data_IF_465721391632
#
_entry.id   IF_465721391632
#
_cell.length_a   1.000
_cell.length_b   1.000
_cell.length_c   1.000
_cell.angle_alpha   90.00
_cell.angle_beta   90.00
_cell.angle_gamma   90.00
#
_symmetry.space_group_name_H-M   'P 1'
#
loop_
_entity.id
_entity.type
_entity.pdbx_description
1 polymer ?
#
# COMPACT_ATOMS: atom_id res chain seq x y z
N UNK A 1 -8.37 -29.94 -1.16
CA UNK A 1 -9.77 -29.88 -2.26
C UNK A 1 -10.76 -28.43 -1.31
N UNK A 2 -10.79 -29.20 -0.27
CA UNK A 2 -11.55 -28.02 0.88
C UNK A 2 -11.45 -26.54 0.65
N UNK A 3 -10.24 -26.11 0.88
CA UNK A 3 -9.80 -24.88 0.60
C UNK A 3 -10.60 -23.79 -0.43
N UNK A 4 -10.11 -24.23 -1.75
CA UNK A 4 -10.46 -24.09 -2.79
C UNK A 4 -12.29 -24.23 -3.57
N UNK A 5 -12.91 -25.03 -2.65
CA UNK A 5 -14.47 -25.20 -3.10
C UNK A 5 -15.39 -23.93 -1.96
N UNK A 6 -14.45 -23.74 -0.86
CA UNK A 6 -15.08 -22.76 -0.31
C UNK A 6 -14.50 -21.65 -0.66
N UNK A 7 -13.65 -20.74 -1.13
CA UNK A 7 -13.19 -19.79 -1.59
C UNK A 7 -13.90 -19.57 -3.05
N UNK A 8 -14.32 -20.58 -3.86
CA UNK A 8 -15.00 -20.14 -5.09
C UNK A 8 -16.37 -19.74 -4.36
N UNK A 9 -16.80 -20.98 -3.56
CA UNK A 9 -18.77 -20.48 -2.96
C UNK A 9 -18.59 -19.21 -2.22
N UNK A 10 -17.11 -18.72 -1.97
CA UNK A 10 -17.35 -16.85 -1.20
C UNK A 10 -17.86 -15.84 -2.28
N UNK A 11 -16.87 -16.68 -3.98
CA UNK A 11 -16.97 -15.58 -5.02
C UNK A 11 -18.04 -15.94 -5.65
N UNK A 12 -18.91 -16.96 -5.16
CA UNK A 12 -19.91 -17.03 -6.37
C UNK A 12 -21.47 -16.28 -5.17
N UNK A 13 -20.95 -16.22 -4.08
CA UNK A 13 -22.21 -15.94 -2.80
C UNK A 13 -22.13 -14.59 -3.46
N UNK A 14 -21.14 -13.75 -3.41
CA UNK A 14 -20.53 -12.20 -3.52
C UNK A 14 -20.58 -11.54 -4.81
N UNK A 15 -20.71 -12.70 -6.19
CA UNK A 15 -20.85 -11.75 -7.09
C UNK A 15 -22.09 -12.18 -7.97
N UNK A 16 -22.69 -12.95 -7.26
CA UNK A 16 -24.14 -13.80 -7.79
C UNK A 16 -23.84 -14.23 -9.49
N UNK A 17 -22.64 -14.93 -9.24
CA UNK A 17 -22.21 -15.73 -10.40
C UNK A 17 -21.57 -16.75 -10.37
N UNK A 18 -21.93 -17.96 -11.26
CA UNK A 18 -21.06 -19.19 -10.93
C UNK A 18 -19.74 -18.99 -11.18
N UNK A 19 -18.94 -19.58 -10.64
CA UNK A 19 -17.59 -19.84 -10.89
C UNK A 19 -16.55 -20.72 -11.24
N UNK A 20 -17.31 -21.38 -12.82
CA UNK A 20 -16.48 -22.83 -12.91
C UNK A 20 -14.75 -22.81 -12.78
N UNK A 21 -14.12 -23.08 -10.97
CA UNK A 21 -12.94 -22.98 -11.26
C UNK A 21 -12.80 -24.63 -12.29
N UNK A 22 -11.43 -24.31 -13.24
CA UNK A 22 -10.67 -24.75 -13.97
C UNK A 22 -9.35 -25.30 -13.53
N UNK A 23 -8.48 -24.11 -13.01
CA UNK A 23 -7.31 -24.28 -12.69
C UNK A 23 -7.19 -23.49 -11.43
N UNK A 24 -6.11 -24.18 -10.26
CA UNK A 24 -5.47 -23.12 -9.41
C UNK A 24 -3.78 -23.23 -9.69
N UNK A 25 -3.00 -21.80 -9.73
CA UNK A 25 -2.24 -21.78 -9.51
C UNK A 25 -1.33 -21.10 -9.21
N UNK A 26 -0.42 -21.55 -8.92
CA UNK A 26 0.57 -20.72 -7.65
C UNK A 26 1.25 -19.73 -8.58
N UNK A 27 1.08 -18.16 -8.30
CA UNK A 27 2.14 -17.38 -8.30
C UNK A 27 3.41 -17.04 -7.57
N UNK A 28 4.39 -16.15 -8.58
CA UNK A 28 5.49 -15.69 -7.64
C UNK A 28 5.15 -14.38 -7.42
N UNK A 29 5.87 -13.77 -6.28
CA UNK A 29 5.52 -12.68 -5.92
C UNK A 29 4.62 -12.53 -3.96
N UNK A 30 5.43 -11.56 -3.46
CA UNK A 30 4.30 -11.62 -2.26
C UNK A 30 5.06 -12.05 -1.27
N UNK A 31 6.51 -11.49 -0.46
CA UNK A 31 7.39 -11.95 0.70
C UNK A 31 6.44 -12.44 1.82
N UNK A 32 5.11 -11.95 1.80
CA UNK A 32 4.56 -12.53 2.87
C UNK A 32 3.11 -13.09 2.51
N UNK A 33 2.73 -13.17 1.31
CA UNK A 33 1.36 -13.94 1.40
C UNK A 33 1.79 -15.46 0.18
N UNK A 34 0.89 -16.54 0.12
CA UNK A 34 0.94 -17.19 -0.39
C UNK A 34 0.00 -16.60 -1.73
N UNK A 35 0.35 -16.50 -3.03
CA UNK A 35 -0.50 -15.67 -4.05
C UNK A 35 -1.16 -17.39 -4.97
N UNK A 36 -2.06 -16.79 -5.75
CA UNK A 36 -2.19 -17.77 -6.66
C UNK A 36 -3.86 -17.11 -7.57
N UNK A 37 -3.85 -17.57 -8.84
CA UNK A 37 -4.49 -17.31 -9.67
C UNK A 37 -5.59 -18.31 -9.74
N UNK A 38 -6.90 -18.29 -9.07
CA UNK A 38 -8.09 -19.12 -9.65
C UNK A 38 -8.49 -18.49 -11.15
N UNK A 39 -8.31 -19.65 -12.04
CA UNK A 39 -8.69 -19.61 -13.47
C UNK A 39 -10.02 -20.26 -13.71
N UNK A 40 -11.04 -19.56 -14.17
CA UNK A 40 -12.21 -20.23 -14.40
C UNK A 40 -12.10 -19.99 -15.79
N UNK A 41 -13.57 -20.30 -16.60
CA UNK A 41 -13.91 -20.42 -18.24
C UNK A 41 -13.63 -19.03 -18.84
N UNK A 42 -14.44 -18.10 -17.73
CA UNK A 42 -14.57 -16.70 -18.36
C UNK A 42 -13.74 -15.85 -18.11
N UNK A 43 -13.84 -15.39 -16.61
CA UNK A 43 -12.80 -14.78 -15.57
C UNK A 43 -11.80 -15.62 -15.14
N UNK A 44 -10.58 -14.86 -13.98
CA UNK A 44 -9.27 -15.26 -13.47
C UNK A 44 -9.97 -14.23 -12.05
N UNK A 45 -9.44 -14.67 -10.78
CA UNK A 45 -9.58 -14.29 -9.69
C UNK A 45 -7.84 -13.91 -8.99
N UNK A 46 -6.72 -13.04 -8.39
CA UNK A 46 -6.13 -13.35 -7.89
C UNK A 46 -6.47 -13.34 -6.02
N UNK A 47 -5.75 -14.61 -5.81
CA UNK A 47 -5.91 -14.40 -3.84
C UNK A 47 -4.77 -14.44 -3.43
N UNK A 48 -4.72 -13.94 -2.34
CA UNK A 48 -3.83 -13.79 -1.14
C UNK A 48 -4.04 -15.36 -0.01
N UNK A 49 -3.22 -15.61 0.42
CA UNK A 49 -3.60 -16.95 1.71
C UNK A 49 -2.07 -16.47 2.62
N UNK A 50 -2.87 -16.50 4.35
CA UNK A 50 -2.25 -15.99 4.92
C UNK A 50 -2.60 -16.97 5.81
N UNK A 51 -2.29 -16.90 7.58
CA UNK A 51 -2.61 -16.99 8.71
C UNK A 51 -3.99 -16.75 8.94
N UNK A 52 -4.73 -17.98 9.53
CA UNK A 52 -6.29 -17.19 10.15
C UNK A 52 -5.98 -15.79 10.53
N UNK A 53 -5.29 -16.23 11.74
CA UNK A 53 -4.85 -14.98 12.59
C UNK A 53 -4.42 -13.52 11.73
N UNK A 54 -4.33 -13.60 10.46
CA UNK A 54 -4.13 -11.90 9.24
C UNK A 54 -5.19 -12.03 8.70
N UNK A 55 -6.53 -12.18 9.19
CA UNK A 55 -7.50 -11.74 8.07
C UNK A 55 -7.71 -10.40 8.46
N UNK A 56 -8.17 -9.78 9.64
CA UNK A 56 -7.57 -8.53 9.66
C UNK A 56 -6.73 -7.73 8.38
N UNK A 57 -5.51 -8.20 8.12
CA UNK A 57 -4.62 -7.28 7.32
C UNK A 57 -4.94 -7.38 6.13
N UNK A 58 -5.94 -8.63 5.61
CA UNK A 58 -6.98 -8.55 4.47
C UNK A 58 -8.04 -7.94 4.29
N UNK A 59 -8.39 -7.68 5.23
CA UNK A 59 -10.16 -6.84 5.49
C UNK A 59 -9.40 -5.47 5.26
N UNK A 60 -8.49 -4.80 5.94
CA UNK A 60 -7.67 -3.24 5.83
C UNK A 60 -7.45 -3.14 4.55
N UNK A 61 -7.08 -4.15 3.99
CA UNK A 61 -6.08 -4.06 2.62
C UNK A 61 -6.97 -3.91 1.18
N UNK A 62 -8.33 -4.76 1.83
CA UNK A 62 -9.69 -4.54 0.55
C UNK A 62 -10.05 -2.93 1.20
N UNK A 63 -10.21 -2.89 2.46
CA UNK A 63 -10.80 -1.01 2.52
C UNK A 63 -9.55 -0.23 2.40
N UNK A 64 -8.32 -0.29 1.82
CA UNK A 64 -7.74 0.60 1.17
C UNK A 64 -7.94 0.76 -0.52
N UNK A 65 -7.81 -0.82 -0.89
CA UNK A 65 -8.11 -0.38 -2.29
C UNK A 65 -10.04 0.05 -2.34
N UNK A 66 -10.37 -0.46 -2.18
CA UNK A 66 -11.57 0.42 -2.19
C UNK A 66 -11.38 1.84 -2.14
N UNK A 67 -11.14 2.27 -1.18
CA UNK A 67 -10.83 4.16 -0.56
C UNK A 67 -10.55 4.32 -1.80
N UNK A 68 -9.06 4.07 -2.19
CA UNK A 68 -8.49 4.15 -3.60
C UNK A 68 -9.66 4.13 -4.91
N UNK A 69 -9.87 3.04 -5.14
CA UNK A 69 -10.89 2.80 -6.23
C UNK A 69 -11.87 4.51 -5.97
N UNK A 70 -12.69 4.27 -5.15
CA UNK A 70 -13.32 5.55 -4.95
C UNK A 70 -13.39 7.03 -5.28
N UNK A 71 -12.12 7.23 -5.42
CA UNK A 71 -11.60 8.41 -6.04
C UNK A 71 -11.57 8.26 -7.38
N UNK A 72 -11.56 8.09 -8.45
CA UNK A 72 -11.46 7.25 -9.68
C UNK A 72 -10.19 8.14 -10.31
N UNK A 73 -9.37 8.28 -9.39
CA UNK A 73 -8.06 8.72 -10.01
C UNK A 73 -7.06 7.29 -10.48
N UNK A 74 -7.02 6.76 -9.80
CA UNK A 74 -5.91 5.69 -10.11
C UNK A 74 -6.84 4.01 -10.50
N UNK A 75 -6.65 3.39 -10.95
CA UNK A 75 -6.74 2.33 -11.16
C UNK A 75 -6.01 1.10 -9.97
N UNK A 76 -6.96 0.19 -8.86
CA UNK A 76 -6.60 -1.03 -8.27
C UNK A 76 -7.35 -2.04 -8.88
N UNK A 77 -6.83 -2.97 -8.18
CA UNK A 77 -7.55 -4.34 -8.62
C UNK A 77 -8.43 -4.43 -7.48
N UNK A 78 -9.96 -4.50 -7.85
CA UNK A 78 -11.26 -4.93 -6.67
C UNK A 78 -11.15 -6.07 -5.88
N UNK A 79 -11.24 -5.38 -4.98
CA UNK A 79 -11.75 -6.68 -3.81
C UNK A 79 -13.03 -6.96 -4.01
N UNK A 80 -12.61 -8.78 -3.71
CA UNK A 80 -14.41 -9.56 -4.42
C UNK A 80 -14.93 -10.09 -2.66
N UNK A 81 -13.73 -10.33 -2.03
CA UNK A 81 -14.48 -11.21 -0.83
C UNK A 81 -12.96 -11.52 0.11
N UNK A 82 -13.04 -11.39 1.33
CA UNK A 82 -12.12 -11.77 2.66
C UNK A 82 -12.85 -13.08 3.26
N UNK A 83 -12.41 -14.28 4.00
CA UNK A 83 -12.54 -14.82 4.84
C UNK A 83 -11.46 -15.97 5.07
N UNK A 84 -12.33 -17.06 6.13
CA UNK A 84 -11.35 -17.96 7.02
C UNK A 84 -11.91 -19.31 6.38
N UNK A 85 -10.79 -20.21 6.06
CA UNK A 85 -10.88 -21.71 5.89
C UNK A 85 -10.37 -22.29 6.77
N UNK A 86 -10.64 -22.91 7.84
CA UNK A 86 -9.26 -23.45 8.57
C UNK A 86 -8.49 -22.75 9.06
N UNK A 87 -7.06 -23.12 9.24
CA UNK A 87 -6.06 -22.31 9.59
C UNK A 87 -5.64 -21.21 8.80
N UNK A 88 -6.42 -20.57 7.29
CA UNK A 88 -5.56 -20.11 6.51
C UNK A 88 -6.73 -18.81 6.53
N UNK A 89 -6.48 -17.80 6.52
CA UNK A 89 -7.30 -16.80 5.78
C UNK A 89 -7.04 -16.42 4.10
N UNK A 90 -8.06 -15.88 3.61
CA UNK A 90 -8.23 -15.30 2.24
C UNK A 90 -8.32 -14.04 1.98
N UNK A 91 -7.99 -13.30 0.95
CA UNK A 91 -8.22 -12.16 0.21
C UNK A 91 -8.14 -12.32 -1.50
N UNK A 92 -9.51 -12.31 -1.99
CA UNK A 92 -9.68 -12.61 -3.07
C UNK A 92 -9.84 -11.07 -4.34
N UNK A 93 -9.31 -10.69 -4.76
CA UNK A 93 -9.19 -9.64 -5.90
C UNK A 93 -9.51 -10.40 -7.32
N UNK A 94 -9.90 -9.23 -7.89
CA UNK A 94 -9.56 -9.05 -9.38
C UNK A 94 -8.46 -9.74 -9.68
N UNK A 95 -8.01 -10.20 -10.78
CA UNK A 95 -6.98 -10.77 -11.25
C UNK A 95 -6.95 -9.93 -12.72
N UNK A 96 -5.55 -8.88 -12.52
CA UNK A 96 -5.18 -8.47 -13.54
C UNK A 96 -3.79 -9.19 -14.16
N UNK A 97 -3.88 -8.80 -15.42
CA UNK A 97 -2.46 -9.44 -15.95
C UNK A 97 -1.48 -8.39 -15.78
N UNK A 98 -0.50 -8.24 -15.20
CA UNK A 98 0.49 -7.23 -15.12
C UNK A 98 1.66 -7.24 -16.07
N UNK A 99 1.69 -6.15 -16.61
CA UNK A 99 3.19 -5.85 -17.21
C UNK A 99 4.03 -4.97 -16.58
N UNK A 100 5.26 -4.43 -17.13
CA UNK A 100 5.90 -3.51 -16.34
C UNK A 100 5.31 -2.27 -16.78
N UNK A 101 5.77 -0.97 -16.33
CA UNK A 101 5.47 0.22 -16.88
C UNK A 101 6.66 0.63 -17.42
N UNK A 102 5.48 0.96 -18.90
CA UNK A 102 6.07 1.98 -19.67
C UNK A 102 6.21 3.16 -19.53
N UNK A 103 7.44 4.01 -20.40
CA UNK A 103 7.21 5.46 -20.80
C UNK A 103 5.99 6.32 -20.58
N UNK A 104 4.99 5.74 -20.95
CA UNK A 104 3.77 6.17 -21.19
C UNK A 104 3.00 6.26 -19.95
N UNK A 105 2.91 4.95 -19.28
CA UNK A 105 2.23 4.60 -18.51
C UNK A 105 2.80 4.81 -16.58
N UNK A 106 3.97 5.37 -16.83
CA UNK A 106 4.98 5.78 -15.41
C UNK A 106 4.42 7.48 -15.96
N UNK A 107 4.05 7.85 -16.72
CA UNK A 107 3.73 9.49 -16.99
C UNK A 107 2.37 9.78 -16.32
N UNK A 108 1.51 8.38 -17.00
CA UNK A 108 0.37 8.49 -16.35
C UNK A 108 0.31 8.31 -15.21
N UNK A 109 0.50 7.18 -14.56
CA UNK A 109 0.82 7.47 -12.92
C UNK A 109 1.27 8.48 -11.97
N UNK A 110 2.10 9.36 -12.67
CA UNK A 110 2.56 10.47 -12.01
C UNK A 110 1.35 11.45 -11.89
N UNK A 111 0.39 11.60 -13.40
CA UNK A 111 -0.81 12.59 -13.14
C UNK A 111 -1.66 11.89 -12.58
N UNK A 112 -2.17 10.82 -12.40
CA UNK A 112 -3.24 10.19 -11.47
C UNK A 112 -2.79 10.15 -10.26
N UNK A 113 -1.50 9.95 -9.69
CA UNK A 113 -0.82 10.11 -8.56
C UNK A 113 -1.31 11.70 -8.17
N UNK A 114 -1.02 12.33 -8.68
CA UNK A 114 -1.06 14.32 -8.31
C UNK A 114 -2.76 14.31 -7.99
N UNK A 115 -3.31 13.73 -8.90
CA UNK A 115 -5.06 13.85 -8.86
C UNK A 115 -5.12 12.80 -7.56
N UNK A 116 -4.97 11.77 -6.87
CA UNK A 116 -4.94 11.04 -5.64
C UNK A 116 -4.58 12.46 -4.92
N UNK A 117 -3.61 12.86 -4.92
CA UNK A 117 -2.89 13.73 -3.41
C UNK A 117 -4.46 14.83 -3.49
N UNK A 118 -5.41 15.03 -4.22
CA UNK A 118 -5.94 16.11 -4.16
C UNK A 118 -7.36 16.17 -3.18
N UNK A 119 -7.35 14.59 -3.09
CA UNK A 119 -8.19 13.64 -2.20
C UNK A 119 -7.56 14.35 -0.95
N UNK A 120 -8.39 15.58 0.05
CA UNK A 120 -7.91 15.35 1.18
C UNK A 120 -9.07 15.59 2.42
N UNK A 121 -8.37 15.71 3.48
CA UNK A 121 -9.32 15.62 5.16
C UNK A 121 -8.62 16.77 5.88
N UNK A 122 -9.69 16.59 7.11
CA UNK A 122 -8.62 17.65 7.71
C UNK A 122 -8.06 17.18 9.33
N UNK A 123 -7.36 16.41 9.22
CA UNK A 123 -6.93 15.25 10.09
C UNK A 123 -5.81 14.15 8.93
N UNK A 124 -4.76 13.97 9.59
CA UNK A 124 -3.33 13.05 9.55
C UNK A 124 -4.15 11.65 9.72
N UNK A 125 -3.80 10.55 9.29
CA UNK A 125 -3.94 9.15 9.66
C UNK A 125 -5.66 8.60 9.04
N UNK A 126 -6.19 7.50 9.45
CA UNK A 126 -7.19 7.42 8.78
C UNK A 126 -8.09 6.16 9.76
N UNK A 127 -9.21 5.91 9.02
CA UNK A 127 -10.36 5.44 10.25
C UNK A 127 -9.77 3.65 10.80
N UNK A 128 -8.81 3.04 10.39
CA UNK A 128 -8.29 2.19 10.95
C UNK A 128 -6.76 1.49 10.99
N UNK A 129 -6.25 1.58 11.86
CA UNK A 129 -4.72 0.99 11.73
C UNK A 129 -4.94 0.12 10.57
N UNK A 130 -4.02 0.21 9.73
CA UNK A 130 -3.44 -1.22 8.56
C UNK A 130 -1.91 -1.68 8.78
N UNK A 131 -1.11 -2.63 7.84
CA UNK A 131 0.00 -3.15 7.65
C UNK A 131 0.59 -2.29 6.47
N UNK A 132 1.62 -2.62 7.15
CA UNK A 132 2.81 -2.03 6.02
C UNK A 132 4.19 -3.48 6.04
N UNK A 133 4.28 -3.65 4.98
CA UNK A 133 4.40 -5.65 5.18
C UNK A 133 3.44 -6.40 6.19
N UNK A 134 4.91 -7.14 7.18
CA UNK A 134 3.88 -7.43 8.10
C UNK A 134 3.45 -6.68 9.68
N UNK A 135 4.47 -5.66 9.62
CA UNK A 135 3.91 -4.80 10.78
C UNK A 135 2.66 -3.88 11.00
N UNK A 136 2.45 -3.91 12.20
CA UNK A 136 1.15 -2.99 12.68
C UNK A 136 1.66 -1.41 12.18
N UNK A 137 1.20 -0.74 11.11
CA UNK A 137 0.67 0.65 11.04
C UNK A 137 -0.22 1.62 11.70
N UNK A 138 0.11 1.95 12.66
CA UNK A 138 -0.68 2.83 13.36
C UNK A 138 -1.28 4.27 12.76
N UNK A 139 -2.96 4.54 12.87
CA UNK A 139 -3.25 5.84 11.78
C UNK A 139 -4.39 6.32 13.04
N UNK A 140 -3.83 6.38 14.31
CA UNK A 140 -4.47 7.38 14.82
C UNK A 140 -4.79 8.89 14.18
N UNK A 141 -5.82 9.30 14.64
CA UNK A 141 -6.19 10.70 13.85
C UNK A 141 -5.72 11.71 14.38
N UNK A 142 -4.79 12.24 13.79
CA UNK A 142 -4.01 13.73 14.42
C UNK A 142 -4.10 15.44 13.18
N UNK A 143 -4.12 16.15 13.85
CA UNK A 143 -4.37 17.48 13.46
C UNK A 143 -3.18 17.82 13.44
N UNK A 144 -1.96 17.32 13.49
CA UNK A 144 -0.43 18.44 13.08
C UNK A 144 0.59 16.92 12.42
N UNK A 145 1.02 17.31 11.34
CA UNK A 145 1.52 16.05 10.20
C UNK A 145 3.01 15.71 11.26
N UNK A 146 4.13 16.60 11.56
CA UNK A 146 5.02 16.28 12.40
C UNK A 146 4.93 15.72 13.39
N UNK A 147 3.45 15.79 14.06
CA UNK A 147 3.46 15.02 15.63
C UNK A 147 2.97 13.53 15.30
N UNK A 148 2.10 13.73 14.12
CA UNK A 148 1.25 12.49 13.48
C UNK A 148 2.52 11.51 13.19
N UNK A 149 3.72 12.36 12.13
CA UNK A 149 5.00 11.05 11.67
C UNK A 149 6.01 10.88 12.93
N UNK A 150 6.07 11.70 13.87
CA UNK A 150 7.08 11.73 14.97
C UNK A 150 6.54 10.17 15.76
N UNK A 151 5.09 10.09 15.88
CA UNK A 151 4.09 9.53 17.23
C UNK A 151 4.12 8.20 16.40
N UNK A 152 3.40 8.10 14.93
CA UNK A 152 2.91 7.05 14.38
C UNK A 152 3.50 6.47 13.59
N UNK A 153 4.88 6.89 13.43
CA UNK A 153 5.94 6.50 12.01
C UNK A 153 7.18 6.36 12.29
N UNK A 154 7.99 7.10 13.22
CA UNK A 154 9.23 7.15 13.22
C UNK A 154 9.37 6.48 14.92
N UNK A 155 8.82 7.13 15.68
CA UNK A 155 8.89 6.54 17.27
C UNK A 155 8.28 4.81 16.94
N UNK A 156 7.44 4.52 16.34
CA UNK A 156 6.85 3.15 16.20
C UNK A 156 8.39 2.67 15.58
N UNK A 157 8.93 2.77 15.16
CA UNK A 157 9.87 1.73 14.71
C UNK A 157 11.01 1.90 14.83
N UNK A 158 11.22 3.15 15.78
CA UNK A 158 12.42 2.52 16.74
C UNK A 158 12.21 1.90 18.05
N UNK A 159 11.03 1.74 18.32
CA UNK A 159 10.74 0.84 19.49
C UNK A 159 10.91 -0.61 18.72
N UNK A 160 10.09 -1.12 17.66
CA UNK A 160 10.47 -2.30 16.81
C UNK A 160 11.68 -2.30 16.47
N UNK A 161 12.71 -1.53 16.22
CA UNK A 161 14.34 -1.88 16.19
C UNK A 161 14.25 -2.18 17.81
N UNK A 162 14.62 -1.50 18.39
CA UNK A 162 14.44 -1.79 19.56
C UNK A 162 14.25 -2.79 20.22
N UNK A 163 13.21 -3.62 20.32
CA UNK A 163 12.52 -5.10 20.38
C UNK A 163 13.21 -6.18 19.16
N UNK A 164 13.74 -5.84 18.32
CA UNK A 164 14.56 -6.92 17.75
C UNK A 164 16.02 -6.26 17.88
N UNK A 165 16.32 -6.02 18.94
CA UNK A 165 17.88 -5.85 19.42
C UNK A 165 18.56 -4.78 18.95
N UNK A 166 18.31 -4.14 17.92
CA UNK A 166 18.72 -3.04 17.65
C UNK A 166 19.00 -1.77 18.20
N UNK A 167 19.53 -1.97 19.61
CA UNK A 167 20.25 -0.55 20.79
C UNK A 167 21.09 0.31 20.16
N UNK A 168 21.86 0.97 21.10
CA UNK A 168 22.54 1.93 20.91
C UNK A 168 22.47 2.89 20.13
N UNK A 169 23.49 3.04 18.95
CA UNK A 169 23.68 3.74 18.16
C UNK A 169 22.77 4.68 17.67
N UNK A 170 21.85 3.86 16.73
CA UNK A 170 20.61 3.73 16.64
C UNK A 170 19.72 4.43 16.83
N UNK A 171 19.31 4.07 18.15
CA UNK A 171 18.04 4.55 19.34
C UNK A 171 19.02 5.84 19.30
N UNK A 172 19.92 6.51 19.81
CA UNK A 172 20.44 7.69 19.41
C UNK A 172 20.33 8.51 18.34
N UNK A 173 20.87 8.26 17.48
CA UNK A 173 20.56 8.94 15.94
C UNK A 173 18.94 9.26 15.83
N UNK A 174 18.15 7.84 16.58
CA UNK A 174 16.71 8.26 16.31
C UNK A 174 15.70 9.50 17.14
N UNK A 175 16.61 9.25 18.25
CA UNK A 175 15.96 10.29 19.13
C UNK A 175 16.71 11.61 18.67
N UNK A 176 17.79 11.81 17.86
CA UNK A 176 18.07 12.99 17.58
C UNK A 176 17.51 13.68 16.00
N UNK A 177 16.93 12.52 15.31
CA UNK A 177 16.20 12.61 14.09
C UNK A 177 14.64 13.37 14.39
N UNK A 178 13.93 12.37 15.86
CA UNK A 178 12.92 12.75 16.03
C UNK A 178 12.71 14.17 16.43
N UNK A 179 13.58 14.67 17.32
CA UNK A 179 14.00 16.47 17.65
C UNK A 179 14.33 17.09 16.43
N UNK A 180 14.55 17.18 15.43
CA UNK A 180 15.03 17.55 14.22
C UNK A 180 13.94 17.59 13.29
N UNK A 181 12.67 17.02 13.50
CA UNK A 181 11.40 16.43 12.47
C UNK A 181 10.76 18.02 11.78
N UNK A 182 10.32 18.66 13.70
CA UNK A 182 9.78 20.12 13.39
C UNK A 182 10.14 21.01 12.26
N UNK A 183 12.00 21.02 11.85
CA UNK A 183 12.59 21.74 11.12
C UNK A 183 12.14 21.52 9.78
N UNK A 184 12.35 20.55 9.29
CA UNK A 184 11.64 20.25 7.94
C UNK A 184 10.26 20.94 7.41
N UNK A 185 9.64 21.30 8.47
CA UNK A 185 8.30 21.22 7.87
C UNK A 185 7.90 22.88 8.55
N UNK A 186 8.98 23.63 8.79
CA UNK A 186 9.17 24.51 9.15
C UNK A 186 8.45 25.92 8.37
N UNK A 187 8.53 25.55 7.23
CA UNK A 187 8.62 26.58 6.16
C UNK A 187 7.45 26.04 5.06
N UNK A 188 6.80 24.99 5.22
CA UNK A 188 6.26 24.21 4.41
C UNK A 188 4.77 23.35 5.39
N UNK A 189 3.52 24.08 4.45
CA UNK A 189 2.35 23.77 5.07
C UNK A 189 1.90 22.34 4.37
N UNK A 190 2.07 21.37 5.81
CA UNK A 190 1.60 19.90 5.08
C UNK A 190 0.22 19.68 4.88
N UNK A 191 -0.33 19.47 3.93
CA UNK A 191 -2.05 19.11 3.63
C UNK A 191 -2.54 17.68 3.94
N UNK A 192 -3.44 17.07 4.04
CA UNK A 192 -3.47 15.64 4.50
C UNK A 192 -4.25 14.78 3.59
N UNK A 193 -3.22 14.76 2.39
CA UNK A 193 -3.42 13.85 0.98
C UNK A 193 -3.77 12.31 1.26
N UNK A 194 -4.61 11.79 0.76
CA UNK A 194 -5.15 10.17 0.70
C UNK A 194 -3.61 9.76 -0.04
N UNK A 195 -3.20 8.85 0.43
CA UNK A 195 -1.97 8.01 -0.04
C UNK A 195 -2.11 6.92 -0.06
N UNK A 196 -0.93 6.14 -1.25
CA UNK A 196 -1.01 4.87 -1.06
C UNK A 196 -0.09 4.56 0.20
N UNK A 197 0.70 4.83 0.31
CA UNK A 197 1.35 4.96 1.93
C UNK A 197 2.74 3.46 1.51
N UNK A 198 2.32 2.49 0.49
CA UNK A 198 3.64 1.72 -0.08
C UNK A 198 3.77 1.85 -1.05
N UNK A 199 3.82 2.70 -2.02
CA UNK A 199 4.16 3.17 -3.28
C UNK A 199 5.44 2.95 -3.87
N UNK A 200 6.07 1.78 -3.66
CA UNK A 200 7.69 1.59 -4.50
C UNK A 200 7.31 0.67 -5.73
N UNK A 201 8.36 0.28 -6.80
CA UNK A 201 8.06 -0.09 -8.01
C UNK A 201 7.81 -1.34 -7.95
N UNK A 202 7.72 -2.59 -6.72
CA UNK A 202 6.97 -3.74 -6.75
C UNK A 202 5.52 -3.29 -6.60
N UNK A 203 4.53 -2.06 -6.10
CA UNK A 203 2.98 -1.82 -6.27
C UNK A 203 2.70 -1.09 -6.99
N UNK A 204 3.22 -1.05 -7.98
CA UNK A 204 2.79 -0.48 -9.33
C UNK A 204 3.15 -0.53 -10.52
N UNK A 205 2.76 -1.67 -11.36
CA UNK A 205 2.71 -1.79 -12.61
C UNK A 205 1.35 -1.32 -13.94
N UNK A 206 1.13 -1.95 -15.26
CA UNK A 206 0.86 -1.76 -16.55
C UNK A 206 -0.17 -2.86 -16.26
N UNK A 207 -1.54 -2.85 -16.89
CA UNK A 207 -2.69 -3.23 -16.97
C UNK A 207 -2.17 -3.90 -18.58
N UNK A 208 -2.84 -5.03 -19.38
CA UNK A 208 -2.42 -5.35 -21.09
C UNK A 208 -2.70 -4.30 -22.05
N UNK A 209 -3.72 -3.20 -21.34
CA UNK A 209 -4.16 -1.99 -22.26
C UNK A 209 -2.65 -1.25 -21.68
N UNK A 210 -1.93 -0.90 -21.02
CA UNK A 210 -0.80 -0.29 -20.85
C UNK A 210 -1.31 0.68 -19.69
N UNK A 211 -2.53 0.61 -19.24
CA UNK A 211 -3.13 1.50 -18.04
C UNK A 211 -2.33 1.57 -16.68
N UNK A 212 -1.90 2.51 -16.20
CA UNK A 212 -1.10 2.22 -15.09
C UNK A 212 -2.31 1.46 -13.58
N UNK A 213 -1.70 0.68 -12.78
CA UNK A 213 -2.19 0.22 -11.96
C UNK A 213 -1.65 0.00 -10.57
N UNK A 214 -2.25 0.37 -9.44
CA UNK A 214 -1.51 0.46 -8.12
C UNK A 214 -2.12 -1.03 -7.29
N UNK A 215 -1.61 -1.25 -6.41
CA UNK A 215 -1.64 -2.79 -5.77
C UNK A 215 -0.97 -2.45 -4.05
N UNK A 216 -1.29 -3.37 -3.51
CA UNK A 216 -1.03 -3.55 -2.05
C UNK A 216 -0.66 -2.31 -1.16
N UNK A 217 -1.88 -1.62 -0.83
CA UNK A 217 -1.79 0.02 -0.32
C UNK A 217 -1.77 -0.43 0.98
N UNK A 218 -1.27 0.70 1.67
CA UNK A 218 -0.95 0.99 3.33
C UNK A 218 -1.49 2.28 3.81
N UNK A 219 -2.75 2.73 3.20
CA UNK A 219 -3.69 3.94 3.19
C UNK A 219 -3.66 4.93 4.54
N UNK A 220 -3.74 5.73 4.31
CA UNK A 220 -3.61 6.82 5.64
C UNK A 220 -3.59 8.25 4.99
N UNK A 221 -4.10 9.31 5.20
CA UNK A 221 -4.08 11.16 5.00
C UNK A 221 -3.05 11.04 5.37
N UNK A 222 -2.07 11.86 4.41
CA UNK A 222 -0.63 12.32 5.00
C UNK A 222 -0.09 13.25 4.35
N UNK A 223 1.29 13.57 4.79
CA UNK A 223 1.95 14.28 3.46
C UNK A 223 2.54 13.45 2.37
N UNK A 224 1.56 14.24 0.85
CA UNK A 224 2.02 13.55 -0.22
C UNK A 224 3.19 13.08 -0.62
N UNK A 225 4.40 13.67 0.00
CA UNK A 225 5.89 13.94 -0.21
C UNK A 225 5.96 12.58 0.49
N UNK A 226 5.44 11.74 1.35
CA UNK A 226 5.40 10.62 1.70
C UNK A 226 5.64 9.09 0.66
N UNK A 227 4.32 9.81 -0.28
CA UNK A 227 4.34 8.70 -1.72
C UNK A 227 5.14 8.81 -2.45
N UNK A 228 5.90 9.42 -2.75
CA UNK A 228 6.43 10.21 -4.03
C UNK A 228 8.37 9.84 -3.31
N UNK A 229 8.39 10.00 -2.14
CA UNK A 229 9.88 9.02 -1.24
C UNK A 229 9.66 8.05 -1.09
N UNK A 230 8.46 7.03 -1.53
CA UNK A 230 8.45 5.50 -1.35
C UNK A 230 8.71 5.12 -3.07
N UNK A 231 8.42 6.42 -3.87
CA UNK A 231 8.47 5.89 -5.13
C UNK A 231 10.03 6.03 -5.53
N UNK A 232 11.04 6.55 -4.41
CA UNK A 232 12.49 6.30 -5.02
C UNK A 232 12.73 5.45 -4.17
N UNK A 233 12.49 4.28 -3.31
CA UNK A 233 12.65 3.25 -2.45
C UNK A 233 13.52 2.12 -3.95
N UNK A 234 14.44 1.26 -3.56
CA UNK A 234 14.56 0.02 -4.39
C UNK A 234 15.08 1.07 -5.73
N UNK A 235 15.26 1.77 -5.66
CA UNK A 235 16.05 2.46 -7.43
C UNK A 235 14.92 3.12 -8.15
N UNK A 236 13.78 3.39 -7.59
CA UNK A 236 12.13 4.16 -7.97
C UNK A 236 12.07 3.94 -9.29
N UNK A 237 11.11 4.82 -9.94
CA UNK A 237 10.42 5.27 -11.49
C UNK A 237 11.68 5.99 -12.19
N UNK A 238 11.72 5.41 -13.36
CA UNK A 238 12.72 6.67 -14.45
C UNK A 238 12.48 7.93 -14.37
N UNK A 239 13.34 8.68 -14.75
CA UNK A 239 13.27 10.25 -14.32
C UNK A 239 12.08 10.83 -15.09
N UNK A 240 11.37 10.17 -15.55
CA UNK A 240 9.77 10.98 -16.42
C UNK A 240 8.82 11.35 -15.53
N UNK A 241 9.08 10.75 -14.59
CA UNK A 241 8.02 10.90 -12.96
C UNK A 241 8.65 12.35 -12.73
N UNK A 242 9.66 12.63 -12.89
CA UNK A 242 10.46 14.00 -11.84
C UNK A 242 9.87 15.28 -12.25
N UNK A 243 9.35 15.84 -11.64
CA UNK A 243 9.20 17.09 -12.27
C UNK A 243 10.27 17.95 -11.16
N UNK A 244 10.76 19.52 -11.76
CA UNK A 244 11.77 19.87 -11.36
C UNK A 244 11.85 20.75 -10.28
N UNK A 245 11.31 20.58 -9.44
CA UNK A 245 11.29 21.46 -7.91
C UNK A 245 11.83 20.49 -7.08
N UNK A 246 12.72 19.24 -7.06
CA UNK A 246 13.28 17.80 -6.65
C UNK A 246 13.90 18.35 -5.50
N UNK A 247 14.82 19.17 -5.58
CA UNK A 247 16.05 19.44 -4.36
C UNK A 247 15.78 19.57 -2.89
N UNK A 248 14.33 20.31 -2.64
CA UNK A 248 13.81 20.19 -1.40
C UNK A 248 13.49 19.24 -0.84
N UNK A 249 12.41 18.38 -1.79
CA UNK A 249 11.53 17.29 -1.78
C UNK A 249 12.32 16.10 -1.47
N UNK A 250 14.00 16.31 -1.80
CA UNK A 250 14.89 15.11 -1.74
C UNK A 250 15.13 15.02 -0.51
N UNK A 251 15.71 16.36 0.41
CA UNK A 251 16.09 16.24 1.53
C UNK A 251 14.84 15.69 2.40
N UNK A 252 13.92 16.31 2.61
CA UNK A 252 12.54 15.43 3.22
C UNK A 252 12.05 13.85 2.64
N UNK A 253 12.21 13.46 1.63
CA UNK A 253 12.24 12.08 1.23
C UNK A 253 13.00 11.36 1.75
N UNK A 254 14.51 11.97 2.08
CA UNK A 254 15.49 11.00 2.27
C UNK A 254 15.28 10.97 4.06
N UNK A 255 14.35 11.69 4.86
CA UNK A 255 14.07 11.38 6.13
C UNK A 255 13.00 10.23 6.22
N UNK A 256 11.93 10.17 5.20
CA UNK A 256 11.32 9.35 4.94
C UNK A 256 11.50 7.80 4.28
N UNK A 257 12.98 7.58 4.15
CA UNK A 257 13.97 6.60 3.51
C UNK A 257 14.58 6.05 4.94
N UNK A 258 14.44 6.54 5.65
CA UNK A 258 15.52 5.98 6.66
C UNK A 258 14.37 4.83 7.69
N UNK A 259 13.30 4.86 7.74
CA UNK A 259 12.66 3.66 7.63
C UNK A 259 11.25 3.05 7.59
#
# INVERSE_FOLDING_TARGET
MKLWSVVVSKIEQVTGQTFGLQKVEAMQGGDINRVYRLQGSTQSYFVKLNKASLLAMFEVEALGLHDLASTHTLRTPKPICSGIVGEDAFLVLEYVALQSLSSRSQQQLGEQLAQLHQVQQSYFGWHHDNYIGSNLQKNTRENDWVHFWQEQRLAVQLELAAQNGYAGKLQTLGAELYGLVPQFFSSYQTQASLLHGDLWSGNAAADEQGQAIIYDPACYYGDREADIAMTELFGGYRASCKNSNFTALYLRAILIRIF
#
